data_IF_896928044256
#
_entry.id   IF_896928044256
#
_cell.length_a   1.000
_cell.length_b   1.000
_cell.length_c   1.000
_cell.angle_alpha   90.00
_cell.angle_beta   90.00
_cell.angle_gamma   90.00
#
_symmetry.space_group_name_H-M   'P 1'
#
loop_
_entity.id
_entity.type
_entity.pdbx_description
1 polymer ?
#
# COMPACT_ATOMS: atom_id res chain seq x y z
N UNK A 1 -12.09 1.29 -10.30
CA UNK A 1 -11.92 2.48 -9.55
C UNK A 1 -11.42 1.81 -8.17
N UNK A 2 -10.64 2.72 -7.86
CA UNK A 2 -9.75 2.87 -6.46
C UNK A 2 -10.37 3.89 -4.91
N UNK A 3 -10.96 3.35 -4.27
CA UNK A 3 -10.69 4.09 -2.86
C UNK A 3 -9.74 3.80 -1.81
N UNK A 4 -9.26 4.50 -0.91
CA UNK A 4 -8.59 4.48 -0.19
C UNK A 4 -8.97 4.92 1.41
N UNK A 5 -8.55 3.69 2.11
CA UNK A 5 -8.54 3.03 3.40
C UNK A 5 -7.41 4.20 4.25
N UNK A 6 -6.06 3.25 4.25
CA UNK A 6 -5.08 4.23 4.86
C UNK A 6 -4.39 3.83 3.34
N UNK A 7 -2.72 4.16 3.71
CA UNK A 7 -1.65 4.96 2.94
C UNK A 7 -1.57 3.23 2.50
N UNK A 8 -1.57 1.83 3.48
CA UNK A 8 -1.31 0.80 2.55
C UNK A 8 -2.61 -0.06 2.52
N UNK A 9 -3.98 0.44 2.92
CA UNK A 9 -5.01 0.05 2.30
C UNK A 9 -6.49 0.21 1.50
N UNK A 10 -6.23 0.02 0.37
CA UNK A 10 -7.37 -0.01 -0.53
C UNK A 10 -8.42 -1.26 -0.65
N UNK A 11 -9.84 0.04 -1.70
CA UNK A 11 -10.58 -0.73 -1.65
C UNK A 11 -10.53 -0.68 -3.26
N UNK A 12 -11.00 -1.91 -4.11
CA UNK A 12 -10.65 -1.94 -5.59
C UNK A 12 -12.25 -2.47 -5.99
N UNK A 13 -12.79 -2.29 -7.05
CA UNK A 13 -13.36 -2.98 -8.01
C UNK A 13 -12.96 -4.07 -8.73
N UNK A 14 -13.66 -5.11 -8.34
CA UNK A 14 -12.63 -6.32 -9.14
C UNK A 14 -13.95 -7.36 -9.56
N UNK A 15 -14.17 -7.86 -10.79
CA UNK A 15 -14.56 -8.63 -11.14
C UNK A 15 -16.26 -8.01 -10.59
N UNK A 16 -16.85 -7.20 -10.63
CA UNK A 16 -18.08 -6.41 -10.21
C UNK A 16 -18.20 -6.53 -8.85
N UNK A 17 -17.35 -6.83 -7.91
CA UNK A 17 -17.47 -6.80 -6.33
C UNK A 17 -15.99 -5.69 -5.88
N UNK A 18 -16.48 -5.61 -4.56
CA UNK A 18 -15.52 -4.47 -3.97
C UNK A 18 -14.65 -5.13 -3.42
N UNK A 19 -13.49 -5.05 -3.41
CA UNK A 19 -12.13 -6.32 -2.43
C UNK A 19 -11.09 -5.55 -2.08
N UNK A 20 -11.31 -5.12 -0.59
CA UNK A 20 -9.91 -4.49 0.42
C UNK A 20 -8.88 -5.52 -0.05
N UNK A 21 -8.08 -4.35 -0.72
CA UNK A 21 -6.17 -4.76 -0.69
C UNK A 21 -5.34 -4.55 0.18
N UNK A 22 -4.35 -5.16 0.96
CA UNK A 22 -3.71 -4.92 1.76
C UNK A 22 -2.18 -4.91 0.84
N UNK A 23 -1.51 -3.81 0.62
CA UNK A 23 -0.53 -3.61 -0.02
C UNK A 23 0.54 -4.28 0.71
N UNK A 24 1.32 -5.21 -0.14
CA UNK A 24 2.55 -6.06 0.51
C UNK A 24 3.98 -5.33 0.80
N UNK A 25 4.45 -5.63 1.61
CA UNK A 25 5.60 -5.44 2.05
C UNK A 25 5.72 -4.30 2.30
N UNK A 26 4.76 -2.98 3.04
CA UNK A 26 4.77 -1.93 3.50
C UNK A 26 3.76 -1.86 4.11
N UNK A 27 4.22 -0.43 4.98
CA UNK A 27 3.47 -0.57 6.64
C UNK A 27 3.38 1.12 6.54
N UNK A 28 2.41 1.69 6.30
CA UNK A 28 2.25 2.99 6.19
C UNK A 28 1.39 3.33 7.46
N UNK A 29 2.33 4.74 8.11
CA UNK A 29 1.31 5.15 9.54
C UNK A 29 -0.46 5.05 9.12
N UNK A 30 -1.02 5.26 10.25
CA UNK A 30 -2.58 4.85 10.25
C UNK A 30 -2.77 6.18 10.30
N UNK A 31 -3.89 6.50 9.67
CA UNK A 31 -4.55 7.44 9.54
C UNK A 31 -5.67 7.85 9.84
N UNK A 32 -6.03 6.85 11.03
CA UNK A 32 -6.89 7.02 11.95
C UNK A 32 -6.43 5.71 13.28
N UNK A 33 -6.16 6.88 14.41
CA UNK A 33 -5.33 5.89 15.40
C UNK A 33 -6.03 5.99 16.74
N UNK A 34 -6.81 5.03 17.68
CA UNK A 34 -7.44 5.17 18.75
C UNK A 34 -6.70 6.28 19.52
N UNK A 35 -5.32 6.20 20.01
CA UNK A 35 -4.32 7.36 20.04
C UNK A 35 -4.03 8.38 19.65
N UNK A 36 -4.93 9.32 19.64
CA UNK A 36 -4.77 10.62 18.78
C UNK A 36 -3.23 11.31 18.79
N UNK A 37 -2.40 10.88 19.77
CA UNK A 37 -1.44 11.41 20.04
C UNK A 37 -0.40 10.63 19.24
N UNK A 38 -0.48 9.79 18.39
CA UNK A 38 0.36 8.82 17.62
C UNK A 38 0.04 8.94 16.10
N UNK A 39 0.97 9.22 15.19
CA UNK A 39 1.41 9.31 14.07
C UNK A 39 -0.10 9.91 13.07
N UNK A 40 -1.27 10.32 13.80
CA UNK A 40 -2.13 10.81 12.84
C UNK A 40 -1.82 11.54 11.65
N UNK A 41 -0.66 12.44 12.00
CA UNK A 41 -0.49 13.56 10.88
C UNK A 41 0.17 12.78 9.94
N UNK A 42 0.98 11.87 10.05
CA UNK A 42 1.61 11.13 9.03
C UNK A 42 1.18 10.15 8.24
N UNK A 43 0.06 9.40 9.26
CA UNK A 43 -1.31 8.83 8.32
C UNK A 43 -1.96 9.63 7.43
N UNK A 44 -2.45 10.63 7.62
CA UNK A 44 -2.73 11.58 6.52
C UNK A 44 -2.02 12.02 5.86
N UNK A 45 -0.83 12.29 5.91
CA UNK A 45 0.28 12.33 5.19
C UNK A 45 -0.08 11.19 3.89
N UNK A 46 0.61 9.86 4.74
CA UNK A 46 0.45 8.72 3.76
C UNK A 46 -0.48 8.44 3.36
N UNK A 47 -2.04 8.62 3.21
CA UNK A 47 -2.85 7.87 2.72
C UNK A 47 -3.89 9.55 1.87
N UNK A 48 -3.04 10.58 1.85
CA UNK A 48 -3.43 11.80 0.63
C UNK A 48 -2.59 11.36 -0.30
N UNK A 49 -1.21 10.90 -0.50
CA UNK A 49 -0.30 10.59 -1.31
C UNK A 49 -0.89 9.20 -2.06
N UNK A 50 -1.66 8.03 -1.19
CA UNK A 50 -1.91 7.09 -2.14
C UNK A 50 -3.31 7.38 -2.44
N UNK A 51 -4.18 8.73 -2.10
CA UNK A 51 -5.32 9.33 -2.99
C UNK A 51 -4.93 9.87 -4.26
N UNK A 52 -4.23 10.73 -3.99
CA UNK A 52 -3.22 10.81 -5.60
C UNK A 52 -2.73 10.63 -6.24
N UNK A 53 -2.39 9.65 -5.73
CA UNK A 53 -2.15 8.31 -6.95
C UNK A 53 -3.21 7.49 -7.28
N UNK A 54 -3.41 7.07 -6.88
CA UNK A 54 -4.49 6.01 -6.96
C UNK A 54 -5.80 6.26 -7.43
N UNK A 55 -6.50 7.18 -6.39
CA UNK A 55 -7.82 7.37 -6.41
C UNK A 55 -8.60 7.76 -7.89
N UNK A 56 -9.54 6.79 -8.46
CA UNK A 56 -10.08 6.78 -9.86
C UNK A 56 -9.40 6.56 -10.83
N UNK A 57 -8.33 5.69 -10.50
CA UNK A 57 -7.48 5.54 -11.36
C UNK A 57 -8.03 4.28 -11.50
N UNK A 58 -6.87 3.03 -12.73
CA UNK A 58 -6.91 1.76 -12.89
C UNK A 58 -5.86 1.37 -12.38
N UNK A 59 -5.53 0.37 -12.16
CA UNK A 59 -4.50 -0.24 -11.26
C UNK A 59 -4.47 -1.99 -11.78
N UNK A 60 -3.04 -2.45 -11.97
CA UNK A 60 -2.54 -3.75 -12.07
C UNK A 60 -2.54 -4.15 -10.71
N UNK A 61 -3.12 -5.35 -10.55
CA UNK A 61 -3.19 -6.36 -9.41
C UNK A 61 -2.22 -7.14 -9.03
N UNK A 62 -1.03 -7.46 -8.56
CA UNK A 62 -0.64 -8.88 -8.54
C UNK A 62 -1.03 -9.45 -7.12
N UNK A 63 -2.01 -10.54 -7.26
CA UNK A 63 -2.19 -10.89 -5.87
C UNK A 63 -1.64 -12.38 -5.64
N UNK A 64 -1.40 -12.21 -4.14
CA UNK A 64 -1.20 -13.91 -3.46
C UNK A 64 -1.78 -14.66 -3.87
N UNK A 65 -1.79 -15.80 -3.40
CA UNK A 65 -2.57 -17.03 -3.76
C UNK A 65 -3.47 -17.20 -2.60
N UNK A 66 -3.07 -16.61 -1.81
CA UNK A 66 -3.55 -16.91 -0.33
C UNK A 66 -4.40 -15.14 0.29
N UNK A 67 -5.04 -15.17 1.32
CA UNK A 67 -5.55 -14.10 1.76
C UNK A 67 -4.40 -13.86 3.23
N UNK A 68 -4.72 -12.36 3.25
CA UNK A 68 -4.35 -11.78 4.27
C UNK A 68 -5.54 -11.98 5.74
N UNK A 69 -5.26 -11.10 6.94
CA UNK A 69 -6.37 -10.65 7.73
C UNK A 69 -7.44 -10.21 7.60
N UNK A 70 -8.37 -10.89 8.29
CA UNK A 70 -9.82 -10.27 7.68
C UNK A 70 -10.65 -10.37 6.15
N UNK A 71 -9.62 -11.21 5.76
CA UNK A 71 -9.87 -11.56 4.12
C UNK A 71 -9.84 -10.39 3.29
N UNK A 72 -8.60 -9.80 3.67
CA UNK A 72 -8.24 -8.88 3.13
C UNK A 72 -6.94 -9.25 1.76
N UNK A 73 -7.10 -9.34 0.68
CA UNK A 73 -6.37 -10.07 -0.34
C UNK A 73 -5.22 -8.38 -0.18
N UNK A 74 -3.58 -9.74 -0.50
CA UNK A 74 -2.63 -8.70 -0.23
C UNK A 74 -1.93 -9.40 -1.82
N UNK A 75 -1.22 -7.45 -2.28
CA UNK A 75 -0.89 -7.45 -3.43
C UNK A 75 -0.10 -6.41 -3.98
N UNK A 76 0.57 -6.34 -4.78
CA UNK A 76 1.62 -5.64 -5.09
C UNK A 76 0.63 -5.08 -6.24
N UNK A 77 0.63 -3.47 -6.06
CA UNK A 77 -0.35 -2.48 -7.03
C UNK A 77 0.56 -1.83 -7.89
N UNK A 78 0.32 -1.96 -8.90
CA UNK A 78 0.73 -1.30 -10.36
C UNK A 78 0.29 0.07 -11.25
N UNK A 79 0.63 0.54 -11.20
CA UNK A 79 -0.29 1.80 -11.58
C UNK A 79 0.85 3.25 -12.85
N UNK A 80 0.45 2.80 -13.60
CA UNK A 80 1.06 3.80 -14.69
C UNK A 80 2.86 2.75 -14.71
N UNK A 81 2.62 1.78 -14.89
CA UNK A 81 3.54 0.89 -15.00
C UNK A 81 4.12 1.07 -13.95
N UNK A 82 4.56 1.37 -13.03
CA UNK A 82 5.06 1.46 -11.90
C UNK A 82 4.62 0.76 -10.04
N UNK A 83 5.50 0.10 -9.83
CA UNK A 83 5.14 -0.72 -8.57
C UNK A 83 4.74 0.49 -7.14
N UNK A 84 3.40 0.52 -7.49
CA UNK A 84 2.93 1.32 -6.22
C UNK A 84 3.68 1.57 -4.51
N UNK A 85 4.20 0.12 -4.56
CA UNK A 85 4.40 -0.45 -3.17
C UNK A 85 5.86 -0.02 -2.83
N UNK A 86 6.28 -0.24 -3.77
CA UNK A 86 8.31 0.01 -3.78
C UNK A 86 7.87 1.67 -3.92
N UNK A 87 6.98 2.47 -4.45
CA UNK A 87 7.13 3.75 -4.55
C UNK A 87 7.10 4.45 -3.18
N UNK A 88 5.77 3.89 -2.66
CA UNK A 88 5.31 4.57 -0.61
C UNK A 88 6.92 4.11 0.04
N UNK A 89 7.77 3.49 -0.60
CA UNK A 89 9.09 3.55 0.10
C UNK A 89 9.82 4.23 0.03
N UNK A 90 10.05 4.43 -1.34
CA UNK A 90 11.00 5.08 -1.91
C UNK A 90 10.31 6.96 -1.28
N UNK A 91 9.27 7.47 -1.67
CA UNK A 91 8.65 8.36 -0.82
C UNK A 91 8.91 8.47 0.86
N UNK A 92 9.83 7.59 1.88
CA UNK A 92 9.75 7.58 2.78
C UNK A 92 8.30 7.66 3.39
N UNK A 93 7.33 6.65 3.26
CA UNK A 93 5.68 6.64 3.74
C UNK A 93 5.69 5.86 4.34
N UNK A 94 6.69 4.80 4.08
CA UNK A 94 6.91 3.53 4.90
C UNK A 94 7.99 2.83 4.51
N UNK A 95 8.17 1.92 5.97
CA UNK A 95 9.77 1.13 5.75
C UNK A 95 9.47 0.15 4.27
N UNK A 96 10.15 -0.52 4.01
CA UNK A 96 10.47 -1.81 3.47
C UNK A 96 10.30 -3.09 4.49
N UNK A 97 9.03 -3.12 4.32
CA UNK A 97 8.15 -4.25 5.51
C UNK A 97 8.57 -5.54 5.57
N UNK A 98 9.86 -6.50 6.44
CA UNK A 98 9.85 -7.49 5.68
C UNK A 98 9.51 -8.66 6.90
N UNK A 99 8.39 -8.35 7.67
CA UNK A 99 7.98 -9.45 8.93
C UNK A 99 7.10 -10.48 8.65
N UNK A 100 6.94 -10.52 6.95
CA UNK A 100 6.40 -12.08 6.60
C UNK A 100 7.21 -12.50 5.36
N UNK A 101 8.43 -12.13 5.49
CA UNK A 101 9.43 -12.33 4.50
C UNK A 101 9.66 -11.32 3.38
N UNK A 102 10.76 -11.91 2.48
CA UNK A 102 11.35 -10.97 1.75
C UNK A 102 10.38 -10.61 0.84
N UNK A 103 10.86 -10.03 -0.30
CA UNK A 103 9.82 -9.77 -1.04
C UNK A 103 10.78 -10.31 -2.69
N UNK A 104 9.75 -10.79 -3.82
CA UNK A 104 10.38 -10.95 -4.80
C UNK A 104 10.77 -9.84 -5.52
N UNK A 105 10.38 -8.48 -4.91
CA UNK A 105 11.15 -7.05 -5.66
C UNK A 105 11.96 -6.57 -4.37
N UNK A 106 12.54 -7.59 -3.73
CA UNK A 106 13.94 -7.15 -2.90
C UNK A 106 14.87 -6.05 -3.20
N UNK A 107 15.46 -5.85 -4.65
CA UNK A 107 16.15 -5.15 -4.77
C UNK A 107 15.75 -3.70 -5.28
N UNK A 108 13.92 -3.85 -5.92
CA UNK A 108 13.74 -2.59 -6.00
C UNK A 108 13.25 -2.05 -4.80
N UNK A 109 12.72 -2.51 -3.82
CA UNK A 109 12.81 -2.15 -2.64
C UNK A 109 14.05 -1.97 -1.48
N UNK A 110 15.05 -2.58 -1.67
CA UNK A 110 16.20 -1.85 -1.37
C UNK A 110 16.88 -0.45 -1.73
N UNK A 111 16.74 -0.37 -2.89
CA UNK A 111 16.95 0.78 -3.48
C UNK A 111 16.08 2.11 -3.29
N UNK A 112 14.98 1.79 -3.39
CA UNK A 112 13.74 2.84 -2.20
C UNK A 112 14.95 3.12 -1.11
N UNK A 113 14.58 1.96 -0.39
CA UNK A 113 15.16 2.58 1.38
C UNK A 113 16.40 3.44 1.05
N UNK A 114 17.52 3.26 0.21
CA UNK A 114 18.25 4.01 0.12
C UNK A 114 18.28 5.68 -0.14
N UNK A 115 17.49 5.63 -1.49
CA UNK A 115 16.49 6.93 -1.80
C UNK A 115 15.64 7.78 -0.92
N UNK A 116 15.14 7.11 0.16
CA UNK A 116 14.40 8.35 1.05
C UNK A 116 15.17 8.95 1.91
#
# INVERSE_FOLDING_TARGET
MVHVIDGDTIIVKYNGKSETIRLLCVDTPESVHPDKRRNVSMGIVASNYTKKRLLGKQVLLELLPFNGRRGRHLAYVFVDGQNFNVELVKQGLSPYYTKYGISKYDTEFRKAEKRR
#
